data_IF_212455352820
#
_entry.id   IF_212455352820
#
_cell.length_a   1.000
_cell.length_b   1.000
_cell.length_c   1.000
_cell.angle_alpha   90.00
_cell.angle_beta   90.00
_cell.angle_gamma   90.00
#
_symmetry.space_group_name_H-M   'P 1'
#
loop_
_entity.id
_entity.type
_entity.pdbx_description
1 polymer ?
#
# COMPACT_ATOMS: atom_id res chain seq x y z
N UNK A 1 -5.60 18.74 -18.53
CA UNK A 1 -4.83 18.19 -16.78
C UNK A 1 -3.30 17.10 -17.57
N UNK A 2 -2.40 17.26 -17.06
CA UNK A 2 -1.22 16.42 -17.14
C UNK A 2 -1.35 14.74 -16.28
N UNK A 3 -1.59 14.06 -17.18
CA UNK A 3 -1.23 12.65 -16.05
C UNK A 3 -0.26 13.27 -15.08
N UNK A 4 -0.15 12.22 -13.90
CA UNK A 4 0.60 12.21 -13.19
C UNK A 4 1.88 11.31 -13.78
N UNK A 5 3.60 11.83 -13.32
CA UNK A 5 4.19 10.95 -13.75
C UNK A 5 4.37 10.07 -12.65
N UNK A 6 4.95 8.49 -12.63
CA UNK A 6 5.10 7.45 -12.01
C UNK A 6 6.07 6.82 -12.54
N UNK A 7 6.62 6.35 -11.60
CA UNK A 7 7.38 5.58 -11.95
C UNK A 7 7.61 3.41 -10.57
N UNK A 8 8.39 2.68 -10.84
CA UNK A 8 8.65 2.03 -10.02
C UNK A 8 10.04 3.04 -9.16
N UNK A 9 10.19 2.23 -8.00
CA UNK A 9 11.41 2.82 -6.95
C UNK A 9 12.77 2.27 -7.72
N UNK A 10 13.24 2.81 -7.16
CA UNK A 10 14.96 2.81 -7.19
C UNK A 10 15.24 3.67 -6.62
N UNK A 11 16.68 3.52 -6.56
CA UNK A 11 17.37 3.54 -5.25
C UNK A 11 17.66 5.07 -5.54
N UNK A 12 18.27 5.71 -6.79
CA UNK A 12 17.91 7.47 -6.23
C UNK A 12 16.90 8.14 -5.62
N UNK A 13 16.00 7.45 -5.61
CA UNK A 13 14.81 8.01 -4.77
C UNK A 13 14.44 7.72 -3.63
N UNK A 14 15.72 7.74 -2.67
CA UNK A 14 15.62 6.57 -1.27
C UNK A 14 15.32 8.46 -0.36
N UNK A 15 16.19 8.80 -1.06
CA UNK A 15 16.54 10.05 0.20
C UNK A 15 14.67 10.66 0.20
N UNK A 16 14.16 11.08 -1.31
CA UNK A 16 13.33 11.84 -1.59
C UNK A 16 11.90 11.20 -1.02
N UNK A 17 11.91 9.79 -1.01
CA UNK A 17 10.85 8.87 -0.14
C UNK A 17 10.95 8.74 1.05
N UNK A 18 12.12 8.93 2.15
CA UNK A 18 12.58 9.35 3.34
C UNK A 18 11.91 10.42 3.85
N UNK A 19 12.09 11.63 3.35
CA UNK A 19 11.78 12.80 3.65
C UNK A 19 10.03 13.06 3.03
N UNK A 20 9.71 12.24 2.32
CA UNK A 20 8.49 12.05 2.04
C UNK A 20 7.56 11.72 3.30
N UNK A 21 7.97 10.77 3.55
CA UNK A 21 7.20 9.58 5.26
C UNK A 21 7.67 10.55 6.39
N UNK A 22 8.61 10.97 6.77
CA UNK A 22 8.97 11.95 7.40
C UNK A 22 7.90 12.97 7.34
N UNK A 23 7.61 13.74 6.43
CA UNK A 23 6.47 15.09 6.68
C UNK A 23 5.61 14.71 7.04
N UNK A 24 4.94 13.41 6.26
CA UNK A 24 3.55 12.87 6.28
C UNK A 24 3.43 12.38 7.54
N UNK A 25 4.08 11.55 8.66
CA UNK A 25 4.68 11.33 9.56
C UNK A 25 4.29 12.41 10.64
N UNK A 26 4.88 13.53 10.75
CA UNK A 26 4.96 14.98 11.55
C UNK A 26 3.52 15.24 10.78
N UNK A 27 3.11 15.36 9.97
CA UNK A 27 1.64 16.33 9.29
C UNK A 27 0.62 15.03 9.94
N UNK A 28 0.36 13.81 10.16
CA UNK A 28 -1.05 13.13 10.35
C UNK A 28 0.11 12.06 11.01
N UNK A 29 0.46 12.14 12.60
CA UNK A 29 1.03 10.89 13.52
C UNK A 29 0.03 10.08 13.61
N UNK A 30 -1.33 10.12 13.69
CA UNK A 30 -1.77 8.91 14.14
C UNK A 30 -2.56 8.45 12.43
N UNK A 31 -1.84 8.78 11.79
CA UNK A 31 -2.61 8.61 10.22
C UNK A 31 -1.32 8.17 9.10
N UNK A 32 0.02 8.56 9.61
CA UNK A 32 1.26 7.82 8.38
C UNK A 32 1.54 6.68 9.00
N UNK A 33 1.66 5.80 7.59
CA UNK A 33 1.66 4.21 7.54
C UNK A 33 2.71 3.60 7.39
N UNK A 34 3.44 4.33 6.64
CA UNK A 34 5.27 4.86 6.80
C UNK A 34 5.93 5.54 7.29
N UNK A 35 7.00 5.34 8.46
CA UNK A 35 7.55 6.10 8.87
C UNK A 35 8.77 6.11 8.32
N UNK A 36 10.07 6.69 8.35
CA UNK A 36 11.47 6.45 7.54
C UNK A 36 12.58 5.24 8.26
N UNK A 37 12.04 5.06 9.09
CA UNK A 37 12.28 3.56 9.67
C UNK A 37 11.71 2.11 9.14
N UNK A 38 10.66 2.51 8.84
CA UNK A 38 10.06 1.48 8.40
C UNK A 38 10.52 1.06 6.74
N UNK A 39 10.65 2.07 5.88
CA UNK A 39 11.02 1.98 4.85
C UNK A 39 12.69 1.82 4.60
N UNK A 40 13.55 2.19 5.36
CA UNK A 40 14.71 1.22 6.20
C UNK A 40 14.59 0.16 6.26
N UNK A 41 13.67 -0.59 7.25
CA UNK A 41 13.64 -2.27 7.45
C UNK A 41 13.09 -3.26 5.98
N UNK A 42 12.55 -2.37 5.65
CA UNK A 42 11.42 -3.07 4.27
C UNK A 42 12.27 -2.89 3.00
N UNK A 43 12.78 -2.23 2.83
CA UNK A 43 14.27 -2.31 1.83
C UNK A 43 15.27 -3.02 1.89
N UNK A 44 15.29 -3.78 1.18
CA UNK A 44 17.42 -4.16 1.32
C UNK A 44 18.47 -3.91 1.25
N UNK A 45 18.46 -2.87 2.23
CA UNK A 45 19.64 -1.65 1.82
C UNK A 45 20.98 -1.98 1.70
N UNK A 46 21.54 -3.17 1.87
CA UNK A 46 22.69 -3.96 1.61
C UNK A 46 22.69 -4.34 0.15
N UNK A 47 21.74 -3.87 -0.59
CA UNK A 47 21.53 -4.33 -1.87
C UNK A 47 21.49 -3.31 -2.59
N UNK A 48 21.00 -1.72 -2.28
CA UNK A 48 20.12 -0.31 -2.94
C UNK A 48 21.13 0.00 -4.15
N UNK A 49 22.37 -0.08 -3.48
CA UNK A 49 23.36 -0.14 -4.87
C UNK A 49 23.23 -0.47 -5.73
N UNK A 50 22.38 -1.56 -6.26
CA UNK A 50 22.39 -2.74 -6.97
C UNK A 50 21.06 -3.44 -7.23
N UNK A 51 20.35 -2.64 -6.01
CA UNK A 51 18.58 -3.17 -6.59
C UNK A 51 18.21 -2.09 -7.92
N UNK A 52 17.57 -2.87 -8.80
CA UNK A 52 17.24 -1.77 -9.82
C UNK A 52 15.74 -1.54 -9.24
N UNK A 53 14.77 -1.54 -10.07
CA UNK A 53 13.68 -1.10 -10.12
C UNK A 53 12.66 -2.52 -9.37
N UNK A 54 11.97 -1.35 -8.38
CA UNK A 54 11.54 -2.42 -7.11
C UNK A 54 10.03 -2.47 -8.09
N UNK A 55 9.76 -3.35 -8.08
CA UNK A 55 8.20 -3.52 -9.16
C UNK A 55 6.99 -3.59 -8.17
N UNK A 56 7.16 -4.01 -6.95
CA UNK A 56 6.12 -3.55 -6.11
C UNK A 56 6.34 -2.36 -4.78
N UNK A 57 7.05 -2.07 -5.35
CA UNK A 57 7.03 -0.20 -4.78
C UNK A 57 6.70 1.12 -6.20
N UNK A 58 5.86 1.25 -6.18
CA UNK A 58 5.92 2.96 -6.85
C UNK A 58 5.43 4.31 -6.39
N UNK A 59 6.31 5.26 -6.90
CA UNK A 59 6.41 6.52 -6.35
C UNK A 59 5.14 7.41 -7.72
N UNK A 60 4.46 8.26 -7.26
CA UNK A 60 4.15 9.14 -7.95
C UNK A 60 4.35 10.45 -8.11
N UNK A 61 4.36 11.26 -9.04
CA UNK A 61 5.52 13.05 -8.53
C UNK A 61 4.87 13.84 -9.31
N UNK A 62 4.88 15.11 -8.67
CA UNK A 62 4.11 16.39 -9.60
C UNK A 62 5.66 17.21 -9.33
N UNK A 63 5.01 18.72 -9.55
CA UNK A 63 6.22 19.72 -9.84
C UNK A 63 6.99 20.02 -8.21
N UNK A 64 6.21 19.16 -7.07
CA UNK A 64 7.39 19.45 -5.65
C UNK A 64 8.12 18.22 -5.47
N UNK A 65 8.01 17.19 -6.25
CA UNK A 65 8.49 15.62 -6.52
C UNK A 65 7.56 14.72 -5.93
N UNK A 66 7.65 13.92 -4.78
CA UNK A 66 6.95 12.91 -4.39
C UNK A 66 5.77 13.39 -4.13
N UNK A 67 4.48 13.15 -4.96
CA UNK A 67 3.43 13.11 -4.38
C UNK A 67 2.57 11.90 -3.45
N UNK A 68 2.93 10.61 -4.03
CA UNK A 68 2.24 10.00 -3.63
C UNK A 68 2.88 8.45 -3.33
N UNK A 69 3.15 7.47 -2.67
CA UNK A 69 3.49 6.08 -3.04
C UNK A 69 2.47 5.26 -2.83
N UNK A 70 2.61 3.97 -3.63
CA UNK A 70 2.30 2.60 -3.34
C UNK A 70 3.27 1.45 -3.12
N UNK A 71 2.85 0.84 -1.97
CA UNK A 71 3.68 0.12 -1.51
C UNK A 71 2.36 -1.74 -1.83
N UNK A 72 2.92 -2.63 -2.64
CA UNK A 72 2.48 -3.62 -2.83
C UNK A 72 2.80 -4.86 -2.39
N UNK A 73 2.83 -5.43 -0.96
CA UNK A 73 3.12 -6.19 -0.19
C UNK A 73 2.30 -7.81 -0.68
N UNK A 74 2.39 -8.78 -1.64
CA UNK A 74 1.98 -9.63 -1.59
C UNK A 74 2.28 -10.26 -0.47
N UNK A 75 1.00 -11.60 -0.28
CA UNK A 75 -0.14 -11.53 -0.12
C UNK A 75 -0.96 -10.45 0.71
N UNK A 76 -0.30 -10.12 1.51
CA UNK A 76 -0.60 -8.92 2.54
C UNK A 76 -1.33 -8.06 2.13
N UNK A 77 -1.33 -7.01 1.22
CA UNK A 77 -2.19 -5.95 0.26
C UNK A 77 -1.38 -5.21 0.16
N UNK A 78 -1.96 -3.32 -0.41
CA UNK A 78 -1.49 -2.17 -0.72
C UNK A 78 -1.35 -1.58 0.67
N UNK A 79 -0.50 -0.90 0.47
CA UNK A 79 -0.02 0.38 1.18
C UNK A 79 -0.03 1.16 0.50
N UNK A 80 -0.85 2.89 0.93
CA UNK A 80 -0.63 3.54 -0.02
C UNK A 80 -0.31 4.92 1.03
N UNK A 81 0.07 6.10 0.32
CA UNK A 81 -0.05 7.20 0.97
C UNK A 81 0.46 8.37 0.00
N UNK A 82 -0.41 9.28 0.17
CA UNK A 82 -0.55 10.33 -0.51
C UNK A 82 0.22 11.92 0.58
N UNK A 83 0.37 12.71 -0.15
CA UNK A 83 1.02 13.86 0.44
C UNK A 83 0.08 14.77 1.03
N UNK A 84 0.00 15.10 1.97
CA UNK A 84 -0.70 16.17 2.92
C UNK A 84 -1.37 17.17 2.31
N UNK A 85 -1.16 17.99 1.25
CA UNK A 85 -1.56 19.19 1.15
C UNK A 85 -2.52 17.97 -0.36
N UNK A 86 -2.41 17.02 -0.38
CA UNK A 86 -3.06 16.78 -1.90
C UNK A 86 -4.69 16.07 -1.22
N UNK A 87 -5.23 15.86 -2.27
CA UNK A 87 -6.89 15.53 -1.92
C UNK A 87 -6.50 14.00 -2.78
N UNK A 88 -6.85 13.10 -1.99
CA UNK A 88 -7.54 11.64 -2.42
C UNK A 88 -8.15 11.57 -3.74
N UNK A 89 -9.52 12.33 -4.16
CA UNK A 89 -10.59 12.60 -5.13
C UNK A 89 -9.73 13.27 -5.82
N UNK A 90 -8.60 13.94 -6.18
CA UNK A 90 -7.66 14.30 -7.46
C UNK A 90 -7.13 13.21 -7.89
N UNK A 91 -5.94 13.75 -9.10
CA UNK A 91 -5.67 13.03 -10.05
C UNK A 91 -4.97 12.45 -9.64
N UNK A 92 -3.42 12.74 -8.79
CA UNK A 92 -2.82 12.01 -7.91
C UNK A 92 -3.52 10.42 -7.34
N UNK A 93 -4.15 10.93 -6.86
CA UNK A 93 -4.84 10.02 -5.22
C UNK A 93 -6.21 9.23 -6.01
N UNK A 94 -6.30 9.65 -7.36
CA UNK A 94 -7.10 8.62 -8.14
C UNK A 94 -6.32 7.76 -9.01
N UNK A 95 -4.84 7.86 -9.43
CA UNK A 95 -3.69 7.06 -10.38
C UNK A 95 -3.41 6.38 -9.36
N UNK A 96 -3.32 6.58 -7.72
CA UNK A 96 -2.80 5.71 -6.79
C UNK A 96 -3.91 4.45 -6.57
N UNK A 97 -5.13 4.91 -6.41
CA UNK A 97 -5.94 4.03 -6.37
C UNK A 97 -6.08 3.02 -7.54
N UNK A 98 -6.10 3.88 -8.87
CA UNK A 98 -5.98 2.57 -9.84
C UNK A 98 -5.23 1.58 -9.95
N UNK A 99 -4.07 1.81 -9.43
CA UNK A 99 -2.91 0.99 -9.16
C UNK A 99 -2.98 0.27 -8.55
N UNK A 100 -3.38 0.34 -7.08
CA UNK A 100 -4.05 -0.37 -6.25
C UNK A 100 -4.66 -1.76 -6.40
N UNK A 101 -6.19 -0.76 -7.10
CA UNK A 101 -7.22 -1.86 -8.22
C UNK A 101 -6.24 -3.11 -8.95
N UNK A 102 -5.28 -2.44 -9.91
CA UNK A 102 -4.63 -3.28 -10.82
C UNK A 102 -3.98 -4.15 -9.67
N UNK A 103 -3.28 -4.13 -8.80
CA UNK A 103 -2.32 -5.07 -7.76
C UNK A 103 -3.40 -6.20 -7.04
N UNK A 104 -4.14 -5.64 -6.92
CA UNK A 104 -5.55 -6.58 -5.94
C UNK A 104 -6.24 -7.43 -7.49
N UNK A 105 -6.14 -7.66 -8.82
CA UNK A 105 -6.42 -7.97 -9.54
C UNK A 105 -5.03 -9.27 -9.96
N UNK A 106 -4.01 -9.22 -9.78
CA UNK A 106 -2.75 -9.82 -10.38
C UNK A 106 -2.86 -10.54 -9.27
N UNK A 107 -3.32 -11.16 -7.69
CA UNK A 107 -3.27 -11.95 -7.39
C UNK A 107 -4.38 -12.36 -5.98
N UNK A 108 -4.54 -13.39 -5.69
CA UNK A 108 -5.17 -13.60 -4.42
C UNK A 108 -5.23 -12.41 -3.34
N UNK A 109 -6.00 -12.18 -2.28
CA UNK A 109 -4.98 -11.95 -0.84
C UNK A 109 -4.67 -12.64 0.00
N UNK A 110 -4.08 -12.58 0.43
CA UNK A 110 -3.02 -13.25 1.48
C UNK A 110 -3.98 -13.74 2.55
N UNK A 111 -4.77 -13.05 3.46
CA UNK A 111 -5.45 -13.92 4.22
C UNK A 111 -7.20 -13.92 4.35
N UNK A 112 -7.60 -14.55 3.63
CA UNK A 112 -9.47 -14.37 3.23
C UNK A 112 -9.77 -15.19 4.62
N UNK A 113 -8.95 -15.34 5.44
CA UNK A 113 -8.95 -16.06 6.68
C UNK A 113 -7.76 -15.70 7.54
N UNK A 114 -8.32 -15.71 8.76
CA UNK A 114 -7.23 -15.99 10.21
C UNK A 114 -7.88 -17.20 9.98
N UNK A 115 -7.67 -18.65 9.69
CA UNK A 115 -7.81 -19.73 10.67
C UNK A 115 -7.69 -19.69 11.66
N UNK A 116 -8.86 -20.33 12.68
CA UNK A 116 -8.94 -20.55 13.83
C UNK A 116 -8.31 -22.12 13.86
N UNK A 117 -6.69 -21.81 13.83
CA UNK A 117 -5.91 -23.45 13.83
C UNK A 117 -5.62 -23.10 15.35
N UNK A 118 -5.87 -24.75 15.91
CA UNK A 118 -5.88 -24.88 17.86
C UNK A 118 -4.57 -25.24 17.47
N UNK A 119 -3.94 -25.69 15.80
CA UNK A 119 -2.56 -26.07 15.74
C UNK A 119 -1.54 -25.61 14.39
N UNK A 120 -0.71 -25.46 14.65
CA UNK A 120 0.52 -25.13 13.90
C UNK A 120 0.86 -26.06 12.56
N UNK A 121 0.93 -27.24 12.86
CA UNK A 121 1.02 -28.47 11.97
C UNK A 121 -0.08 -28.10 10.26
N UNK A 122 -1.40 -28.06 11.24
CA UNK A 122 -2.38 -28.15 10.41
C UNK A 122 -2.83 -26.83 9.55
N UNK A 123 -1.80 -25.80 10.19
CA UNK A 123 -1.84 -24.08 9.31
C UNK A 123 -0.84 -24.65 8.10
N UNK A 124 0.38 -25.29 8.71
CA UNK A 124 1.39 -25.32 7.49
C UNK A 124 1.29 -26.56 6.08
N UNK A 125 0.24 -27.07 6.59
CA UNK A 125 -0.42 -28.11 5.46
C UNK A 125 -1.13 -27.58 5.18
N UNK A 126 -2.52 -26.73 5.42
CA UNK A 126 -3.63 -26.03 4.97
C UNK A 126 -3.37 -24.88 4.17
N UNK A 127 -1.88 -24.04 4.48
CA UNK A 127 -1.21 -23.21 3.73
C UNK A 127 -0.98 -22.76 1.81
N UNK A 128 -0.14 -24.48 2.17
CA UNK A 128 0.49 -24.67 0.88
C UNK A 128 -0.37 -25.65 0.27
N UNK A 129 -1.69 -25.64 0.65
CA UNK A 129 -2.80 -26.62 -0.30
C UNK A 129 -4.14 -25.80 -0.94
N UNK A 130 -3.99 -24.38 -0.34
CA UNK A 130 -5.69 -23.87 -0.22
C UNK A 130 -5.36 -22.43 -1.27
N UNK A 131 -5.29 -22.72 -2.43
CA UNK A 131 -5.77 -21.57 -3.29
C UNK A 131 -6.78 -21.24 -2.65
N UNK A 132 -7.24 -20.67 -1.91
CA UNK A 132 -8.60 -20.00 -1.65
C UNK A 132 -9.81 -19.52 -2.52
N UNK A 133 -10.79 -19.90 -2.09
CA UNK A 133 -11.64 -19.52 -3.06
C UNK A 133 -12.23 -18.36 -3.22
N UNK A 134 -11.76 -17.35 -4.67
CA UNK A 134 -11.74 -15.84 -4.39
C UNK A 134 -13.12 -15.72 -4.09
N UNK A 135 -13.77 -15.28 -2.79
CA UNK A 135 -14.92 -14.03 -2.39
C UNK A 135 -15.12 -14.02 -3.73
N UNK A 136 -16.53 -13.70 -4.39
CA UNK A 136 -16.94 -13.28 -5.70
C UNK A 136 -16.77 -11.51 -5.67
N UNK A 137 -16.56 -10.80 -4.70
CA UNK A 137 -16.84 -9.43 -4.64
C UNK A 137 -15.41 -9.14 -4.87
N UNK A 138 -15.32 -7.62 -4.86
CA UNK A 138 -14.07 -6.57 -5.33
C UNK A 138 -13.14 -6.51 -3.65
N UNK A 139 -12.42 -7.09 -3.33
CA UNK A 139 -11.80 -6.72 -2.18
C UNK A 139 -10.39 -6.27 -2.23
N UNK A 140 -10.06 -4.71 -1.85
CA UNK A 140 -8.75 -4.34 -1.50
C UNK A 140 -8.77 -4.41 -0.19
N UNK A 141 -7.53 -5.03 0.27
CA UNK A 141 -6.69 -4.89 1.42
C UNK A 141 -5.96 -4.01 1.52
N UNK A 142 -5.94 -3.01 2.22
CA UNK A 142 -4.88 -1.65 2.75
C UNK A 142 -5.55 -1.79 3.96
N UNK A 143 -4.34 -0.56 4.69
CA UNK A 143 -4.01 -0.06 6.13
C UNK A 143 -4.74 1.36 6.13
N UNK A 144 -5.78 1.19 6.69
CA UNK A 144 -6.92 2.69 6.61
C UNK A 144 -6.58 3.07 7.75
N UNK A 145 -6.14 3.64 8.99
CA UNK A 145 -6.81 4.44 10.32
C UNK A 145 -8.06 4.62 10.47
N UNK A 146 -8.35 4.88 11.17
CA UNK A 146 -9.68 5.23 11.35
C UNK A 146 -9.44 6.77 11.46
N UNK A 147 -8.76 7.76 12.17
CA UNK A 147 -8.68 9.13 11.59
C UNK A 147 -8.17 9.37 10.23
N UNK A 148 -7.99 8.45 9.01
CA UNK A 148 -8.11 8.92 7.84
C UNK A 148 -9.52 9.00 6.53
N UNK A 149 -9.97 9.93 7.44
CA UNK A 149 -11.39 10.24 7.09
C UNK A 149 -11.12 10.75 5.58
N UNK A 150 -10.18 11.02 4.94
CA UNK A 150 -10.18 11.57 3.24
C UNK A 150 -9.95 10.41 2.43
N UNK A 151 -9.14 9.17 3.01
CA UNK A 151 -8.84 7.82 2.00
C UNK A 151 -10.18 7.11 2.08
N UNK A 152 -10.80 6.98 3.22
CA UNK A 152 -11.86 6.58 4.03
C UNK A 152 -12.84 6.62 2.93
N UNK A 153 -13.50 7.90 2.45
CA UNK A 153 -14.31 8.80 2.17
C UNK A 153 -14.25 8.71 0.27
N UNK A 154 -12.70 8.71 0.13
CA UNK A 154 -12.21 8.39 -1.31
C UNK A 154 -12.53 6.67 -1.85
N UNK A 155 -12.28 5.40 -0.91
CA UNK A 155 -12.30 4.08 -0.69
C UNK A 155 -14.14 4.24 -0.91
N UNK A 156 -14.94 4.42 0.25
CA UNK A 156 -16.20 4.52 -0.06
C UNK A 156 -16.73 5.24 -1.27
N UNK A 157 -15.97 6.34 -2.13
CA UNK A 157 -16.93 6.73 -3.41
C UNK A 157 -16.33 5.55 -4.17
N UNK A 158 -15.72 4.61 -4.29
CA UNK A 158 -15.21 3.60 -4.94
C UNK A 158 -15.95 2.12 -5.05
N UNK A 159 -16.94 2.32 -4.25
CA UNK A 159 -17.75 1.35 -3.46
C UNK A 159 -17.05 0.12 -2.51
N UNK A 160 -16.05 0.79 -1.69
CA UNK A 160 -15.25 0.17 -0.64
C UNK A 160 -16.09 0.46 0.19
N UNK A 161 -16.13 -0.50 0.95
CA UNK A 161 -16.77 -0.95 2.80
C UNK A 161 -15.44 -1.09 3.90
N UNK A 162 -15.54 -0.24 4.62
CA UNK A 162 -14.80 -1.00 5.68
C UNK A 162 -15.13 -2.04 6.27
N UNK A 163 -14.39 -3.23 6.46
CA UNK A 163 -14.58 -4.10 7.16
C UNK A 163 -13.13 -3.84 8.65
N UNK A 164 -13.86 -4.00 9.77
CA UNK A 164 -12.95 -4.25 10.72
C UNK A 164 -13.01 -5.70 11.48
N UNK A 165 -11.74 -6.41 11.26
CA UNK A 165 -10.85 -7.23 11.94
C UNK A 165 -10.38 -7.16 12.91
N UNK A 166 -11.03 -7.65 14.34
CA UNK A 166 -9.92 -7.81 15.51
C UNK A 166 -9.21 -9.21 15.49
N UNK A 167 -7.81 -8.46 15.22
CA UNK A 167 -6.85 -9.63 15.30
C UNK A 167 -6.58 -10.23 16.95
#
# INVERSE_FOLDING_TARGET
>A
MSVPTSCPFSSPFLDDLLAFCGRNAIARPDAAYLRPGDVVWRLPLHRLPTLGEVPWLRLWFDADGIAAYGWFEPPTGVELDLRTDLDWSGEVGNALLDWAETKRRQGPPAYPWLVDVQDMEQWAAGVRQQSVTPHGGRWLTTLANENDTDRLAALHRRGYERTQHHA
#
